data_IF_543304313779
#
_entry.id   IF_543304313779
#
_cell.length_a   1.000
_cell.length_b   1.000
_cell.length_c   1.000
_cell.angle_alpha   90.00
_cell.angle_beta   90.00
_cell.angle_gamma   90.00
#
_symmetry.space_group_name_H-M   'P 1'
#
loop_
_entity.id
_entity.type
_entity.pdbx_description
1 polymer ?
#
# COMPACT_ATOMS: atom_id res chain seq x y z
N UNK A 1 -54.88 8.42 -9.59
CA UNK A 1 -54.18 7.09 -8.87
C UNK A 1 -53.46 6.57 -9.82
N UNK A 2 -52.01 6.78 -10.56
CA UNK A 2 -50.91 7.65 -10.29
C UNK A 2 -50.51 7.59 -8.66
N UNK A 3 -49.73 6.20 -8.86
CA UNK A 3 -48.70 6.86 -7.72
C UNK A 3 -48.44 4.94 -7.83
N UNK A 4 -47.94 4.72 -9.28
CA UNK A 4 -47.75 2.79 -8.90
C UNK A 4 -46.60 2.70 -10.09
N UNK A 5 -45.77 3.42 -10.50
CA UNK A 5 -44.63 3.36 -11.10
C UNK A 5 -43.59 3.95 -11.24
N UNK A 6 -42.68 3.47 -10.17
CA UNK A 6 -41.78 4.37 -9.61
C UNK A 6 -41.08 4.08 -8.28
N UNK A 7 -40.80 2.04 -8.86
CA UNK A 7 -40.20 1.31 -7.79
C UNK A 7 -39.40 -0.06 -8.57
N UNK A 8 -38.99 0.31 -9.88
CA UNK A 8 -38.19 -0.23 -10.63
C UNK A 8 -36.99 0.27 -11.67
N UNK A 9 -36.25 1.25 -11.14
CA UNK A 9 -35.24 1.72 -11.31
C UNK A 9 -33.74 2.25 -10.73
N UNK A 10 -33.96 1.88 -9.39
CA UNK A 10 -32.50 1.75 -9.17
C UNK A 10 -32.19 0.52 -8.31
N UNK A 11 -32.20 0.00 -8.73
CA UNK A 11 -31.53 -0.97 -8.10
C UNK A 11 -30.31 -1.98 -9.41
N UNK A 12 -29.39 -0.96 -9.63
CA UNK A 12 -28.42 -1.39 -11.11
C UNK A 12 -27.04 -0.23 -10.68
N UNK A 13 -26.63 0.18 -9.05
CA UNK A 13 -25.69 0.82 -9.31
C UNK A 13 -24.95 0.24 -8.24
N UNK A 14 -24.93 -0.90 -7.76
CA UNK A 14 -24.14 -1.91 -6.59
C UNK A 14 -23.56 -2.95 -6.84
N UNK A 15 -22.73 -2.85 -8.29
CA UNK A 15 -21.93 -4.15 -8.24
C UNK A 15 -20.48 -3.73 -9.10
N UNK A 16 -20.00 -3.00 -8.10
CA UNK A 16 -18.14 -3.07 -8.63
C UNK A 16 -17.69 -3.06 -7.37
N UNK A 17 -18.38 -4.30 -6.22
CA UNK A 17 -17.61 -4.76 -5.04
C UNK A 17 -17.72 -6.44 -5.13
N UNK A 18 -18.41 -6.63 -6.05
CA UNK A 18 -18.82 -8.48 -5.72
C UNK A 18 -18.51 -9.16 -7.25
N UNK A 19 -16.87 -9.62 -6.10
CA UNK A 19 -16.30 -10.92 -7.08
C UNK A 19 -15.12 -10.85 -6.07
N UNK A 20 -15.09 -11.80 -5.00
CA UNK A 20 -13.87 -11.45 -3.82
C UNK A 20 -13.16 -12.61 -3.99
N UNK A 21 -13.25 -14.23 -4.26
CA UNK A 21 -12.44 -15.12 -4.73
C UNK A 21 -11.61 -15.17 -5.69
N UNK A 22 -12.28 -14.82 -6.57
CA UNK A 22 -11.46 -14.67 -8.38
C UNK A 22 -10.61 -13.66 -8.67
N UNK A 23 -10.86 -12.67 -8.17
CA UNK A 23 -10.30 -11.04 -8.42
C UNK A 23 -8.59 -11.37 -7.38
N UNK A 24 -9.45 -11.68 -6.10
CA UNK A 24 -8.06 -12.32 -5.07
C UNK A 24 -7.06 -13.16 -5.71
N UNK A 25 -7.55 -14.31 -6.30
CA UNK A 25 -6.67 -15.52 -6.62
C UNK A 25 -6.06 -14.63 -8.27
N UNK A 26 -6.70 -13.75 -8.80
CA UNK A 26 -5.90 -13.14 -10.35
C UNK A 26 -4.71 -12.08 -9.72
N UNK A 27 -4.83 -11.71 -8.49
CA UNK A 27 -3.91 -10.56 -8.09
C UNK A 27 -2.80 -11.35 -7.42
N UNK A 28 -3.00 -12.50 -6.68
CA UNK A 28 -1.85 -13.51 -6.14
C UNK A 28 -1.45 -13.93 -7.44
N UNK A 29 -2.04 -14.16 -8.37
CA UNK A 29 -1.64 -15.29 -9.72
C UNK A 29 -0.60 -14.23 -9.92
N UNK A 30 -1.11 -12.74 -10.19
CA UNK A 30 -0.24 -11.41 -10.95
C UNK A 30 0.60 -11.31 -10.18
N UNK A 31 0.69 -11.66 -9.12
CA UNK A 31 1.64 -11.13 -8.35
C UNK A 31 3.47 -12.67 -8.33
N UNK A 32 2.37 -13.21 -8.21
CA UNK A 32 3.33 -14.46 -8.81
C UNK A 32 4.05 -14.25 -10.44
N UNK A 33 3.66 -14.03 -10.97
CA UNK A 33 3.90 -14.00 -12.25
C UNK A 33 4.76 -12.48 -12.88
N UNK A 34 4.75 -11.80 -11.66
CA UNK A 34 5.56 -10.65 -11.67
C UNK A 34 6.88 -11.06 -10.95
N UNK A 35 6.99 -11.71 -9.81
CA UNK A 35 8.01 -12.30 -9.10
C UNK A 35 8.56 -13.25 -10.16
N UNK A 36 7.86 -13.98 -10.72
CA UNK A 36 8.77 -15.08 -11.84
C UNK A 36 9.52 -14.06 -12.98
N UNK A 37 8.64 -13.39 -13.56
CA UNK A 37 9.14 -12.47 -14.51
C UNK A 37 10.39 -12.05 -13.88
N UNK A 38 10.64 -11.40 -13.09
CA UNK A 38 11.70 -10.89 -12.30
C UNK A 38 12.72 -11.63 -11.98
N UNK A 39 12.06 -12.62 -11.67
CA UNK A 39 13.14 -14.03 -11.49
C UNK A 39 14.04 -14.60 -13.02
N UNK A 40 12.99 -14.30 -13.81
CA UNK A 40 13.62 -14.98 -15.59
C UNK A 40 14.24 -13.72 -15.63
N UNK A 41 14.23 -12.48 -15.67
CA UNK A 41 14.76 -11.03 -15.92
C UNK A 41 16.30 -11.58 -15.18
N UNK A 42 16.37 -11.45 -13.86
CA UNK A 42 17.66 -11.95 -13.42
C UNK A 42 18.24 -12.99 -13.79
N UNK A 43 17.47 -14.04 -14.36
CA UNK A 43 18.64 -15.60 -14.61
C UNK A 43 18.97 -14.78 -16.22
N UNK A 44 18.12 -14.07 -17.26
CA UNK A 44 18.59 -14.11 -18.64
C UNK A 44 19.72 -13.15 -19.01
N UNK A 45 19.84 -12.21 -17.49
CA UNK A 45 21.20 -11.51 -17.60
C UNK A 45 22.39 -11.93 -17.43
N UNK A 46 22.45 -13.25 -16.70
CA UNK A 46 23.52 -14.13 -17.06
C UNK A 46 24.18 -14.67 -18.42
N UNK A 47 23.03 -15.01 -19.33
CA UNK A 47 23.39 -15.73 -20.59
C UNK A 47 22.60 -14.87 -21.78
N UNK A 48 23.70 -14.07 -22.40
CA UNK A 48 23.36 -13.59 -24.27
C UNK A 48 23.65 -12.45 -24.51
N UNK A 49 25.07 -12.26 -25.07
CA UNK A 49 25.46 -10.74 -25.85
C UNK A 49 24.56 -10.50 -27.05
N UNK A 50 23.74 -9.76 -27.73
CA UNK A 50 23.62 -9.71 -28.70
C UNK A 50 21.55 -9.77 -29.02
N UNK A 51 21.43 -8.54 -29.80
CA UNK A 51 20.14 -8.66 -30.72
C UNK A 51 19.56 -7.59 -30.79
N UNK A 52 18.71 -6.41 -31.45
CA UNK A 52 18.38 -5.26 -30.96
C UNK A 52 16.80 -5.55 -30.57
N UNK A 53 16.00 -4.35 -29.29
CA UNK A 53 15.24 -4.68 -28.88
C UNK A 53 13.99 -3.55 -29.27
N UNK A 54 12.50 -4.55 -29.40
CA UNK A 54 11.62 -4.04 -29.20
C UNK A 54 11.34 -2.55 -28.40
N UNK A 55 10.05 -2.32 -29.17
CA UNK A 55 9.98 -0.67 -27.96
C UNK A 55 9.94 -1.65 -26.80
N UNK A 56 11.03 -0.92 -26.19
CA UNK A 56 11.32 -1.25 -24.61
C UNK A 56 10.25 -0.51 -23.39
N UNK A 57 9.18 -0.85 -23.00
CA UNK A 57 8.31 -0.29 -21.69
C UNK A 57 9.61 -0.16 -21.12
N UNK A 58 9.99 1.25 -20.88
CA UNK A 58 10.81 1.89 -20.43
C UNK A 58 10.29 1.47 -18.39
N UNK A 59 10.95 -0.17 -18.35
CA UNK A 59 11.04 -0.05 -16.64
C UNK A 59 11.79 1.23 -16.00
N UNK A 60 11.58 2.00 -14.98
CA UNK A 60 12.41 2.58 -14.62
C UNK A 60 13.23 2.13 -13.81
N UNK A 61 14.74 2.67 -14.44
CA UNK A 61 15.96 2.19 -13.34
C UNK A 61 15.78 2.51 -11.88
N UNK A 62 14.86 1.40 -11.62
CA UNK A 62 14.53 1.66 -9.82
C UNK A 62 15.47 1.36 -8.48
N UNK A 63 16.21 2.51 -8.53
CA UNK A 63 16.93 2.59 -7.48
C UNK A 63 16.38 2.76 -6.40
N UNK A 64 17.04 2.31 -5.03
CA UNK A 64 16.19 2.59 -4.02
C UNK A 64 17.08 2.74 -3.31
N UNK A 65 16.50 3.66 -1.94
CA UNK A 65 17.24 3.89 -0.64
C UNK A 65 16.88 3.56 0.16
N UNK A 66 17.28 3.17 1.29
CA UNK A 66 17.31 2.37 2.68
C UNK A 66 17.13 3.76 3.77
N UNK A 67 15.91 3.74 4.24
CA UNK A 67 15.71 4.73 5.29
C UNK A 67 15.43 3.92 6.92
N UNK A 68 15.79 4.50 7.69
CA UNK A 68 15.60 3.61 8.96
C UNK A 68 15.66 5.27 10.78
N UNK A 69 14.55 6.01 10.19
CA UNK A 69 14.25 6.97 11.06
C UNK A 69 13.53 6.30 12.25
N UNK A 70 14.30 6.50 13.50
CA UNK A 70 13.44 6.52 14.81
C UNK A 70 13.72 4.33 14.71
N UNK A 71 12.24 4.36 15.00
CA UNK A 71 11.57 3.23 14.79
C UNK A 71 11.13 2.16 13.84
N UNK A 72 11.78 2.30 13.03
CA UNK A 72 11.06 2.00 11.73
C UNK A 72 12.06 2.11 10.84
N UNK A 73 11.93 1.34 9.80
CA UNK A 73 13.06 0.88 8.34
C UNK A 73 12.30 0.85 7.16
N UNK A 74 12.53 1.38 6.26
CA UNK A 74 11.65 1.20 4.32
C UNK A 74 12.79 1.24 3.83
N UNK A 75 12.53 1.03 2.60
CA UNK A 75 13.41 1.44 1.23
C UNK A 75 12.33 2.00 0.33
N UNK A 76 12.84 3.25 0.03
CA UNK A 76 12.27 4.20 -0.41
C UNK A 76 12.70 4.18 -2.11
N UNK A 77 11.99 4.70 -3.22
CA UNK A 77 12.50 4.85 -4.85
C UNK A 77 13.49 6.54 -4.10
N UNK A 78 14.63 6.30 -4.85
CA UNK A 78 16.01 7.16 -4.42
C UNK A 78 15.36 8.52 -4.66
N UNK A 79 14.52 8.73 -5.78
CA UNK A 79 13.87 10.38 -6.65
C UNK A 79 12.43 10.61 -5.59
N UNK A 80 12.18 9.43 -4.11
CA UNK A 80 11.15 10.14 -3.36
C UNK A 80 12.17 10.99 -2.20
N UNK A 81 11.50 12.01 -1.49
CA UNK A 81 12.16 12.61 -0.59
C UNK A 81 10.97 12.30 1.20
N UNK A 82 11.70 11.44 1.42
CA UNK A 82 11.24 11.41 3.30
C UNK A 82 11.26 12.89 3.85
N UNK A 83 10.64 13.30 4.70
CA UNK A 83 10.83 14.55 5.60
C UNK A 83 9.70 13.92 6.96
N UNK A 84 10.20 15.04 8.53
CA UNK A 84 9.01 14.45 9.08
C UNK A 84 8.09 15.20 8.66
N UNK A 85 6.95 15.35 9.43
CA UNK A 85 5.49 15.58 9.50
C UNK A 85 5.23 16.99 10.32
N UNK A 86 6.32 16.53 11.72
CA UNK A 86 6.43 17.55 12.84
C UNK A 86 7.88 17.71 13.06
N UNK A 87 8.67 18.83 14.11
CA UNK A 87 9.93 19.70 14.24
C UNK A 87 10.06 19.08 15.42
N UNK A 88 9.03 19.03 16.35
CA UNK A 88 8.81 18.14 17.56
C UNK A 88 9.27 16.48 17.47
N UNK A 89 10.24 16.61 18.47
CA UNK A 89 11.09 15.05 18.80
C UNK A 89 10.16 14.37 19.64
N UNK A 90 9.14 13.69 19.79
CA UNK A 90 8.45 12.67 20.89
C UNK A 90 9.12 11.68 20.79
N UNK A 91 9.31 10.93 21.98
CA UNK A 91 9.60 9.38 22.48
C UNK A 91 8.67 8.51 22.15
N UNK A 92 7.78 8.89 22.35
CA UNK A 92 6.79 8.07 22.15
C UNK A 92 5.84 8.14 20.64
N UNK A 93 6.50 8.70 19.86
CA UNK A 93 5.68 8.56 18.32
C UNK A 93 6.57 9.13 17.39
N UNK A 94 6.30 8.76 16.32
CA UNK A 94 7.65 9.17 14.68
C UNK A 94 6.87 8.86 13.68
N UNK A 95 6.86 10.35 13.02
CA UNK A 95 5.82 10.54 12.20
C UNK A 95 6.26 11.12 10.53
N UNK A 96 6.95 10.67 9.70
CA UNK A 96 7.05 11.12 8.43
C UNK A 96 6.40 10.70 7.12
N UNK A 97 6.34 12.34 6.36
CA UNK A 97 5.57 11.99 4.86
C UNK A 97 6.68 11.61 3.59
N UNK A 98 6.28 11.11 2.84
CA UNK A 98 7.38 11.26 1.52
C UNK A 98 6.51 11.77 0.37
N UNK A 99 7.13 12.50 0.15
CA UNK A 99 7.05 13.11 -1.21
C UNK A 99 7.24 12.47 -2.62
N UNK A 100 6.96 12.54 -3.73
CA UNK A 100 7.38 12.09 -5.33
C UNK A 100 8.02 13.70 -5.82
N UNK A 101 8.94 13.24 -6.46
CA UNK A 101 9.61 14.30 -7.09
C UNK A 101 9.09 15.73 -7.40
N UNK A 102 7.91 15.38 -7.89
CA UNK A 102 6.86 16.73 -8.22
C UNK A 102 6.46 17.43 -7.04
N UNK A 103 6.61 17.04 -5.75
CA UNK A 103 6.24 17.00 -4.14
C UNK A 103 4.89 16.69 -3.56
N UNK A 104 4.16 15.81 -4.94
CA UNK A 104 3.00 15.82 -4.20
C UNK A 104 3.29 14.29 -3.33
N UNK A 105 2.43 14.52 -2.23
CA UNK A 105 2.67 13.45 -1.07
C UNK A 105 1.59 12.37 -1.06
N UNK A 106 2.48 11.25 -0.97
CA UNK A 106 1.92 9.74 -1.66
C UNK A 106 1.56 8.65 -0.36
N UNK A 107 2.69 9.09 0.61
CA UNK A 107 2.86 8.13 1.90
C UNK A 107 2.96 8.73 3.24
N UNK A 108 2.31 8.34 3.92
CA UNK A 108 2.97 8.56 5.72
C UNK A 108 2.96 7.66 6.36
N UNK A 109 3.81 7.48 7.21
CA UNK A 109 4.71 7.11 7.23
C UNK A 109 4.38 7.26 9.15
N UNK A 110 3.86 6.56 10.35
CA UNK A 110 3.63 6.72 11.78
C UNK A 110 4.24 5.28 12.09
N UNK A 111 4.33 5.67 13.53
CA UNK A 111 5.09 4.57 14.49
C UNK A 111 4.57 5.24 16.08
N UNK A 112 3.75 4.54 16.65
CA UNK A 112 3.79 5.22 17.89
C UNK A 112 3.78 3.70 19.06
N UNK A 113 3.91 4.57 19.92
CA UNK A 113 4.42 3.39 21.20
C UNK A 113 2.94 2.74 21.90
N UNK A 114 3.19 1.16 22.16
CA UNK A 114 2.48 0.43 21.80
C UNK A 114 1.42 0.26 22.96
N UNK A 115 2.41 0.91 24.28
CA UNK A 115 1.30 0.91 25.21
C UNK A 115 0.44 2.13 25.04
N UNK A 116 0.38 2.78 24.19
CA UNK A 116 -0.71 3.96 23.71
C UNK A 116 -2.02 3.53 22.80
N UNK A 117 -2.20 2.09 22.85
CA UNK A 117 -2.71 1.52 21.96
C UNK A 117 -3.68 0.67 23.04
N UNK A 118 -5.06 0.83 23.11
CA UNK A 118 -6.00 0.01 23.48
C UNK A 118 -6.06 -1.84 23.77
N UNK A 119 -5.14 -1.95 22.62
CA UNK A 119 -4.97 -3.81 22.34
C UNK A 119 -3.60 -4.12 22.90
N UNK A 120 -3.94 -5.18 22.73
CA UNK A 120 -2.57 -5.97 23.42
C UNK A 120 -2.54 -6.97 22.00
N UNK A 121 -2.98 -7.01 21.10
CA UNK A 121 -2.43 -7.78 19.58
C UNK A 121 -2.55 -7.34 18.28
N UNK A 122 -1.92 -7.92 17.29
CA UNK A 122 -2.26 -7.46 15.59
C UNK A 122 -3.21 -7.85 15.11
N UNK A 123 -4.32 -8.71 16.11
CA UNK A 123 -5.55 -9.27 15.60
C UNK A 123 -6.71 -8.24 15.59
N UNK A 124 -6.22 -7.84 17.23
CA UNK A 124 -7.36 -7.03 17.80
C UNK A 124 -7.20 -5.77 16.68
N UNK A 125 -6.33 -4.85 16.33
CA UNK A 125 -5.67 -3.92 15.80
C UNK A 125 -6.13 -4.11 14.23
N UNK A 126 -6.30 -5.75 13.69
CA UNK A 126 -6.75 -5.66 12.55
C UNK A 126 -8.55 -5.82 12.28
N UNK A 127 -8.89 -6.51 13.49
CA UNK A 127 -10.22 -6.18 13.49
C UNK A 127 -10.70 -4.43 13.70
N UNK A 128 -10.44 -4.39 14.46
CA UNK A 128 -11.21 -2.97 14.46
C UNK A 128 -11.13 -1.89 13.43
N UNK A 129 -9.30 -2.18 12.70
CA UNK A 129 -9.35 -1.42 11.14
C UNK A 129 -9.75 -2.13 10.57
N UNK A 130 -10.76 -2.79 10.27
CA UNK A 130 -11.83 -3.25 9.27
C UNK A 130 -13.20 -2.75 9.83
N UNK A 131 -13.56 -2.98 11.00
CA UNK A 131 -14.36 -2.66 11.63
C UNK A 131 -14.83 -1.21 11.46
N UNK A 132 -13.81 -0.12 11.38
CA UNK A 132 -14.63 1.21 11.42
C UNK A 132 -13.82 1.77 10.11
N UNK A 133 -13.39 0.99 9.50
CA UNK A 133 -12.61 1.44 7.75
C UNK A 133 -13.94 2.30 7.27
N UNK A 134 -13.62 3.54 6.82
CA UNK A 134 -13.91 4.28 5.65
C UNK A 134 -14.31 4.01 4.51
N UNK A 135 -12.67 2.95 4.30
CA UNK A 135 -12.79 2.34 2.72
C UNK A 135 -14.03 1.42 2.19
N UNK A 136 -13.86 1.54 0.94
CA UNK A 136 -14.71 0.62 0.14
C UNK A 136 -13.34 -0.71 0.40
N UNK A 137 -13.25 -1.56 1.10
CA UNK A 137 -12.03 -2.80 1.53
C UNK A 137 -12.30 -3.81 0.25
N UNK A 138 -11.02 -3.43 -0.87
CA UNK A 138 -10.63 -4.97 -1.74
C UNK A 138 -9.96 -6.03 -1.54
N UNK A 139 -8.83 -5.04 -0.65
CA UNK A 139 -8.11 -6.45 -0.11
C UNK A 139 -7.72 -6.21 1.34
N UNK A 140 -7.93 -7.19 1.51
CA UNK A 140 -7.16 -7.50 3.47
C UNK A 140 -6.67 -8.68 3.58
N UNK A 141 -5.57 -9.02 4.34
CA UNK A 141 -4.42 -9.70 5.13
C UNK A 141 -4.33 -9.50 6.05
N UNK A 142 -3.83 -10.60 7.30
CA UNK A 142 -2.88 -10.41 8.27
C UNK A 142 -2.21 -11.62 8.02
N UNK A 143 -1.10 -11.53 8.48
CA UNK A 143 0.25 -12.69 8.57
C UNK A 143 1.05 -12.09 10.05
N UNK A 144 1.76 -13.07 10.69
CA UNK A 144 2.45 -12.49 11.78
C UNK A 144 1.90 -11.75 12.54
N UNK A 145 3.16 -10.85 12.55
CA UNK A 145 2.71 -9.43 13.39
C UNK A 145 2.51 -8.18 12.35
N UNK A 146 1.87 -8.52 11.64
CA UNK A 146 1.81 -7.40 10.46
C UNK A 146 -0.22 -7.60 10.12
N UNK A 147 -0.43 -7.14 9.21
CA UNK A 147 -1.75 -6.88 8.16
C UNK A 147 -1.37 -5.62 7.03
N UNK A 148 -2.54 -6.02 6.43
CA UNK A 148 -2.41 -5.21 5.41
C UNK A 148 -4.02 -5.35 4.84
N UNK A 149 -4.31 -3.43 4.26
CA UNK A 149 -5.65 -3.07 4.17
C UNK A 149 -5.61 -2.61 2.97
N UNK A 150 -6.86 -2.53 1.89
CA UNK A 150 -6.59 -1.67 0.63
C UNK A 150 -7.66 -1.59 0.04
N UNK A 151 -8.18 -0.34 -0.04
CA UNK A 151 -9.11 0.16 -0.57
C UNK A 151 -9.55 1.56 -1.30
N UNK A 152 -10.66 1.88 -1.40
CA UNK A 152 -10.85 3.55 -2.12
C UNK A 152 -11.65 3.76 -1.49
N UNK A 153 -11.30 5.20 -1.37
CA UNK A 153 -12.10 6.03 -0.01
C UNK A 153 -13.29 6.62 -0.64
N UNK A 154 -14.51 6.37 0.08
CA UNK A 154 -15.42 6.81 -0.64
C UNK A 154 -16.41 8.19 -1.12
N UNK A 155 -15.22 9.38 -0.36
CA UNK A 155 -15.20 10.48 -0.60
C UNK A 155 -14.73 11.01 -1.32
N UNK A 156 -13.68 10.78 -1.71
CA UNK A 156 -12.84 11.15 -3.22
C UNK A 156 -12.51 10.20 -4.07
N UNK A 157 -12.61 9.15 -4.42
CA UNK A 157 -12.03 7.78 -4.63
C UNK A 157 -10.73 7.27 -4.66
N UNK A 158 -9.94 7.95 -3.74
CA UNK A 158 -8.39 7.70 -4.00
C UNK A 158 -8.62 6.15 -3.74
N UNK A 159 -7.39 5.72 -3.77
CA UNK A 159 -6.92 4.36 -3.50
C UNK A 159 -6.13 4.64 -2.27
N UNK A 160 -5.94 3.69 -1.89
CA UNK A 160 -5.72 3.56 -0.08
C UNK A 160 -4.82 2.26 -0.14
N UNK A 161 -3.52 1.99 0.23
CA UNK A 161 -2.92 0.94 0.67
C UNK A 161 -2.27 1.37 2.24
N UNK A 162 -2.86 0.51 3.17
CA UNK A 162 -2.25 0.56 4.43
C UNK A 162 -1.91 -1.02 5.29
N UNK A 163 -0.33 -0.59 5.26
CA UNK A 163 0.26 -2.08 5.84
C UNK A 163 0.14 -1.34 7.99
N UNK A 164 0.09 -2.06 8.33
CA UNK A 164 0.60 -1.67 9.97
C UNK A 164 1.46 -3.35 10.53
N UNK A 165 2.54 -3.09 11.11
CA UNK A 165 3.53 -4.04 11.88
C UNK A 165 4.10 -3.72 12.99
N UNK A 166 3.47 -4.91 13.65
CA UNK A 166 3.77 -4.78 15.18
C UNK A 166 5.02 -4.93 15.66
N UNK A 167 6.13 -4.06 15.95
CA UNK A 167 7.32 -4.34 16.20
C UNK A 167 7.33 -4.90 18.07
N UNK A 168 8.27 -4.97 18.91
CA UNK A 168 8.64 -4.92 19.71
C UNK A 168 7.76 -3.92 20.82
N UNK A 169 8.12 -2.43 20.92
CA UNK A 169 7.41 -1.14 21.60
C UNK A 169 6.88 -0.71 20.90
N UNK A 170 6.76 -0.98 19.51
CA UNK A 170 6.02 0.28 18.61
C UNK A 170 5.23 -0.86 17.88
N UNK A 171 4.00 0.48 17.19
CA UNK A 171 3.23 0.29 16.24
C UNK A 171 3.67 1.11 15.04
N UNK A 172 4.36 0.18 13.82
CA UNK A 172 4.07 0.84 12.83
C UNK A 172 3.07 1.23 11.62
N UNK A 173 2.54 2.35 11.19
CA UNK A 173 1.50 2.32 9.75
C UNK A 173 2.35 2.85 8.63
N UNK A 174 2.70 2.19 7.35
CA UNK A 174 3.07 2.68 6.32
C UNK A 174 1.24 2.90 5.27
N UNK A 175 0.98 3.87 5.50
CA UNK A 175 -0.32 4.45 4.28
C UNK A 175 0.42 5.06 2.93
N UNK A 176 -0.08 4.57 2.00
CA UNK A 176 0.18 5.23 0.44
C UNK A 176 -1.40 5.49 -0.05
N UNK A 177 -1.68 6.51 -0.27
CA UNK A 177 -2.72 7.48 -0.71
C UNK A 177 -2.02 7.75 -1.96
N UNK A 178 -3.54 7.72 -2.92
CA UNK A 178 -3.27 8.20 -4.41
C UNK A 178 -4.71 8.65 -5.10
N UNK A 179 -4.24 9.26 -5.73
CA UNK A 179 -6.02 9.44 -6.61
C UNK A 179 -5.42 8.53 -8.34
N UNK A 180 -6.71 7.76 -8.91
CA UNK A 180 -6.79 6.84 -9.84
C UNK A 180 -5.25 7.58 -11.18
N UNK A 181 -5.43 8.69 -11.37
CA UNK A 181 -4.60 9.04 -12.39
C UNK A 181 -3.37 8.58 -11.73
N UNK A 182 -2.91 8.91 -11.38
CA UNK A 182 -1.62 8.47 -10.44
C UNK A 182 -0.98 6.91 -10.09
N UNK A 183 -2.23 5.81 -10.56
CA UNK A 183 -2.32 4.39 -10.30
C UNK A 183 -0.50 3.92 -11.26
N UNK A 184 -0.37 4.39 -12.48
CA UNK A 184 0.32 3.85 -13.41
C UNK A 184 1.46 3.98 -12.68
N UNK A 185 2.14 5.29 -12.17
CA UNK A 185 3.28 6.04 -11.12
C UNK A 185 3.56 5.34 -9.70
N UNK A 186 2.14 4.93 -9.20
CA UNK A 186 2.86 4.88 -7.69
C UNK A 186 2.51 3.35 -7.21
N UNK A 187 1.60 2.80 -8.18
CA UNK A 187 1.01 1.31 -8.12
C UNK A 187 2.60 0.11 -8.27
N UNK A 188 3.61 0.49 -9.07
CA UNK A 188 4.45 -0.70 -9.30
C UNK A 188 5.41 -0.43 -7.96
N UNK A 189 6.23 0.59 -7.33
CA UNK A 189 6.34 0.79 -6.08
C UNK A 189 6.23 0.38 -5.07
N UNK A 190 4.61 -0.09 -4.88
CA UNK A 190 3.62 -0.85 -3.85
C UNK A 190 4.76 -1.55 -2.72
N UNK A 191 4.93 -2.45 -3.72
CA UNK A 191 5.42 -4.16 -3.36
C UNK A 191 6.90 -4.05 -2.33
N UNK A 192 7.92 -3.55 -3.21
CA UNK A 192 8.72 -3.13 -2.56
C UNK A 192 8.98 -2.20 -1.24
N UNK A 193 8.14 -1.37 -1.04
CA UNK A 193 8.12 -0.05 -0.24
C UNK A 193 7.73 -1.11 1.16
N UNK A 194 6.68 -1.75 0.66
CA UNK A 194 5.74 -2.56 1.65
C UNK A 194 6.79 -3.59 2.32
N UNK A 195 7.24 -4.57 1.60
CA UNK A 195 8.25 -5.56 1.71
C UNK A 195 9.18 -4.87 2.56
N UNK A 196 9.77 -3.79 2.53
CA UNK A 196 11.22 -3.42 3.37
C UNK A 196 10.23 -2.70 4.50
N UNK A 197 9.46 -2.50 4.80
CA UNK A 197 8.50 -2.04 6.07
C UNK A 197 8.95 -2.24 6.62
N UNK A 198 9.33 -1.96 8.16
CA UNK A 198 9.23 -3.14 9.22
C UNK A 198 9.47 -2.06 10.71
N UNK A 199 8.80 -2.03 11.58
CA UNK A 199 8.99 -1.50 13.01
C UNK A 199 9.91 -2.73 13.66
N UNK A 200 10.54 -1.85 14.79
CA UNK A 200 11.57 -2.15 16.13
C UNK A 200 11.39 -2.23 16.99
#
# INVERSE_FOLDING_TARGET
MRHLIFLLTFSLFLISCGQTDTKQKELELKEKELALKERELVLNVKDTNNGTPPPVNVVPDLSYKSHSPCTFSVNLPSNFKLQPMYDDKSPDYCDYSVKTKDGFEIIQLHSLLSSRFEFSSIKELYDAAIKKSELDICYKTQKGNWFVISGTKKENGNTVYWKRVSGNNFISDLQVEYPKSRESEIAPYISTISNSFTSK
#
